data_IF_693128785090
#
_entry.id   IF_693128785090
#
_cell.length_a   1.000
_cell.length_b   1.000
_cell.length_c   1.000
_cell.angle_alpha   90.00
_cell.angle_beta   90.00
_cell.angle_gamma   90.00
#
_symmetry.space_group_name_H-M   'P 1'
#
loop_
_entity.id
_entity.type
_entity.pdbx_description
1 polymer ?
#
# COMPACT_ATOMS: atom_id res chain seq x y z
N UNK A 1 43.62 21.15 8.46
CA UNK A 1 42.54 22.17 7.46
C UNK A 1 41.46 22.38 7.84
N UNK A 2 40.06 22.73 8.78
CA UNK A 2 38.75 22.65 8.78
C UNK A 2 38.33 22.97 7.98
N UNK A 3 37.65 22.28 6.59
CA UNK A 3 36.51 22.13 5.92
C UNK A 3 35.19 22.43 6.67
N UNK A 4 35.10 23.84 6.25
CA UNK A 4 33.26 24.06 6.41
C UNK A 4 32.80 23.47 5.22
N UNK A 5 32.14 22.79 5.43
CA UNK A 5 30.86 22.76 4.66
C UNK A 5 29.67 23.54 5.11
N UNK A 6 29.33 24.53 3.98
CA UNK A 6 28.62 25.32 3.81
C UNK A 6 27.08 24.44 4.24
N UNK A 7 26.45 24.80 4.96
CA UNK A 7 24.94 24.54 5.44
C UNK A 7 24.14 24.48 4.23
N UNK A 8 23.46 23.96 3.28
CA UNK A 8 22.70 23.60 2.49
C UNK A 8 21.47 23.88 3.19
N UNK A 9 21.47 25.55 3.09
CA UNK A 9 19.85 26.60 3.16
C UNK A 9 18.74 25.73 2.14
N UNK A 10 18.29 24.74 2.69
CA UNK A 10 17.14 23.70 2.58
C UNK A 10 16.22 24.72 1.55
N UNK A 11 16.02 25.09 0.26
CA UNK A 11 15.20 25.61 -1.09
C UNK A 11 13.79 24.99 -0.70
N UNK A 12 13.00 25.61 0.43
CA UNK A 12 11.97 25.09 -0.03
C UNK A 12 11.19 25.67 -1.08
N UNK A 13 10.51 24.32 -1.53
CA UNK A 13 10.29 25.13 -2.99
C UNK A 13 8.70 25.91 -2.74
N UNK A 14 8.42 27.17 -3.33
CA UNK A 14 7.29 27.86 -3.59
C UNK A 14 5.81 27.03 -3.70
N UNK A 15 5.01 27.32 -3.45
CA UNK A 15 3.86 26.89 -3.69
C UNK A 15 3.28 26.75 -5.21
N UNK A 16 4.12 27.71 -5.70
CA UNK A 16 3.93 27.63 -6.97
C UNK A 16 5.04 26.66 -8.01
N UNK A 17 5.80 26.50 -7.80
CA UNK A 17 6.83 25.47 -8.32
C UNK A 17 5.95 23.95 -7.53
N UNK A 18 5.63 23.63 -6.56
CA UNK A 18 4.58 22.58 -5.83
C UNK A 18 3.78 21.81 -7.13
N UNK A 19 3.15 23.10 -7.51
CA UNK A 19 2.42 22.92 -8.27
C UNK A 19 2.56 22.31 -9.75
N UNK A 20 3.95 22.55 -10.31
CA UNK A 20 4.26 21.93 -11.20
C UNK A 20 4.46 21.18 -11.00
N UNK A 21 5.88 20.84 -9.75
CA UNK A 21 6.63 19.44 -9.71
C UNK A 21 5.60 17.57 -9.24
N UNK A 22 5.79 16.48 -9.80
CA UNK A 22 5.11 15.32 -9.28
C UNK A 22 5.12 15.52 -7.30
N UNK A 23 3.98 15.34 -7.01
CA UNK A 23 4.22 14.61 -6.00
C UNK A 23 5.28 13.59 -5.10
N UNK A 24 5.73 13.61 -4.06
CA UNK A 24 6.61 12.58 -3.71
C UNK A 24 6.55 11.72 -2.68
N UNK A 25 6.09 10.78 -2.63
CA UNK A 25 5.73 9.32 -2.05
C UNK A 25 7.35 8.56 -1.23
N UNK A 26 7.86 8.45 0.04
CA UNK A 26 8.47 7.56 0.52
C UNK A 26 7.77 6.58 0.56
N UNK A 27 8.27 5.25 0.01
CA UNK A 27 7.75 4.02 0.42
C UNK A 27 8.59 3.06 0.65
N UNK A 28 8.73 2.47 2.04
CA UNK A 28 9.53 1.66 2.27
C UNK A 28 8.48 0.31 2.79
N UNK A 29 8.93 -0.59 2.15
CA UNK A 29 8.86 -1.87 1.28
C UNK A 29 10.05 -2.73 1.18
N UNK A 30 9.56 -4.45 1.06
CA UNK A 30 10.40 -5.04 0.64
C UNK A 30 11.06 -5.11 -1.09
N UNK A 31 12.13 -5.63 -1.41
CA UNK A 31 12.33 -5.52 -2.55
C UNK A 31 13.14 -7.01 -3.08
N UNK A 32 12.97 -7.05 -4.65
CA UNK A 32 13.16 -8.70 -5.46
C UNK A 32 13.81 -7.90 -6.12
N UNK A 33 14.93 -8.66 -7.05
CA UNK A 33 15.79 -8.40 -8.00
C UNK A 33 15.34 -9.21 -9.76
N UNK A 34 14.40 -9.90 -9.21
CA UNK A 34 14.09 -10.97 -10.33
C UNK A 34 12.13 -10.97 -9.12
N UNK A 35 11.33 -10.86 -10.28
CA UNK A 35 10.11 -10.71 -10.15
C UNK A 35 9.24 -9.42 -9.36
N UNK A 36 7.75 -9.26 -8.95
CA UNK A 36 7.77 -7.96 -8.43
C UNK A 36 6.90 -8.43 -7.19
N UNK A 37 7.63 -8.04 -6.25
CA UNK A 37 6.64 -7.60 -4.56
C UNK A 37 6.98 -6.77 -3.76
N UNK A 38 6.72 -6.29 -2.85
CA UNK A 38 7.06 -4.76 -2.68
C UNK A 38 7.64 -3.78 -3.40
N UNK A 39 8.45 -3.20 -2.81
CA UNK A 39 8.87 -1.85 -4.15
C UNK A 39 8.85 -2.19 -5.51
N UNK A 40 9.40 -3.44 -6.14
CA UNK A 40 9.36 -4.19 -7.18
C UNK A 40 7.95 -4.14 -7.63
N UNK A 41 6.78 -3.73 -7.12
CA UNK A 41 5.91 -4.05 -7.41
C UNK A 41 4.93 -2.36 -6.72
N UNK A 42 5.50 -1.48 -6.23
CA UNK A 42 4.47 -0.76 -5.78
C UNK A 42 4.79 0.39 -6.84
N UNK A 43 6.97 0.51 -6.64
CA UNK A 43 7.45 1.38 -7.11
C UNK A 43 6.95 2.15 -8.46
N UNK A 44 6.95 1.23 -9.88
CA UNK A 44 6.61 1.56 -11.05
C UNK A 44 5.23 2.01 -11.30
N UNK A 45 4.33 1.38 -10.78
CA UNK A 45 2.58 1.43 -10.71
C UNK A 45 2.42 3.29 -10.09
N UNK A 46 3.34 3.75 -9.19
CA UNK A 46 3.25 4.93 -8.95
C UNK A 46 3.69 6.15 -9.80
N UNK A 47 5.04 5.80 -10.52
CA UNK A 47 5.77 6.40 -11.22
C UNK A 47 5.19 6.43 -12.73
N UNK A 48 4.40 5.14 -12.59
CA UNK A 48 3.21 5.74 -13.75
C UNK A 48 2.20 6.20 -13.83
N UNK A 49 1.78 6.40 -12.54
CA UNK A 49 0.55 7.37 -12.04
C UNK A 49 1.37 8.78 -12.32
N UNK A 50 2.66 9.51 -12.26
CA UNK A 50 3.35 10.45 -11.98
C UNK A 50 3.90 10.99 -11.16
N UNK A 51 4.30 10.28 -9.82
CA UNK A 51 4.72 10.36 -8.66
C UNK A 51 6.54 10.30 -8.66
N UNK A 52 7.19 11.16 -8.26
CA UNK A 52 8.05 10.42 -7.87
C UNK A 52 8.41 9.68 -6.58
N UNK A 53 9.25 8.54 -6.40
CA UNK A 53 9.13 7.45 -5.41
C UNK A 53 10.62 7.51 -4.94
N UNK A 54 10.48 7.95 -3.17
CA UNK A 54 11.66 7.77 -2.41
C UNK A 54 11.94 6.28 -2.33
N UNK A 55 12.38 5.12 -2.40
CA UNK A 55 12.21 3.81 -2.06
C UNK A 55 13.38 3.30 -1.11
N UNK A 56 12.91 2.90 0.18
CA UNK A 56 13.96 2.28 1.23
C UNK A 56 13.13 0.83 1.08
N UNK A 57 14.50 0.11 0.86
CA UNK A 57 13.92 -1.50 1.04
C UNK A 57 14.53 -1.87 2.13
N UNK A 58 13.81 -2.82 2.68
CA UNK A 58 13.57 -3.27 3.93
C UNK A 58 14.46 -4.93 3.95
N UNK A 59 14.40 -5.38 2.71
CA UNK A 59 14.70 -6.67 2.46
C UNK A 59 15.29 -6.31 0.69
N UNK A 60 16.68 -6.82 0.60
CA UNK A 60 17.01 -7.05 -1.02
C UNK A 60 17.01 -8.24 -1.36
N UNK A 61 16.23 -9.09 -1.98
CA UNK A 61 16.13 -11.04 -2.04
C UNK A 61 16.45 -11.01 -3.74
N UNK A 62 16.83 -12.15 -4.44
CA UNK A 62 16.68 -12.71 -5.68
C UNK A 62 15.39 -12.50 -6.13
N UNK A 63 14.29 -13.45 -5.24
CA UNK A 63 13.16 -13.07 -5.82
C UNK A 63 12.10 -13.53 -4.44
N UNK A 64 10.90 -13.44 -4.53
CA UNK A 64 9.70 -13.72 -3.44
C UNK A 64 10.33 -14.88 -3.40
N UNK A 65 10.11 -15.09 -1.38
CA UNK A 65 9.71 -16.57 -0.42
C UNK A 65 8.68 -17.29 -1.68
N UNK A 66 8.16 -17.40 -1.84
CA UNK A 66 7.06 -17.84 -2.80
C UNK A 66 7.64 -18.52 -3.39
N UNK A 67 8.93 -18.83 -4.26
CA UNK A 67 9.59 -19.71 -4.91
C UNK A 67 10.30 -20.90 -4.02
N UNK A 68 10.37 -20.22 -2.91
CA UNK A 68 10.74 -21.99 -1.80
C UNK A 68 12.42 -21.39 -1.63
N UNK A 69 12.77 -21.01 -2.62
CA UNK A 69 14.38 -20.40 -2.17
C UNK A 69 14.43 -19.23 -2.91
N UNK A 70 15.60 -18.36 -2.36
CA UNK A 70 15.81 -17.30 -2.51
C UNK A 70 17.31 -16.58 -1.75
N UNK A 71 17.55 -16.25 -2.37
CA UNK A 71 19.16 -15.31 -1.84
C UNK A 71 18.76 -14.42 -1.75
N UNK A 72 19.85 -13.43 -0.56
CA UNK A 72 20.07 -11.97 -0.63
C UNK A 72 19.91 -11.80 1.12
N UNK A 73 19.81 -10.44 1.22
CA UNK A 73 19.94 -9.82 2.77
C UNK A 73 18.61 -8.70 3.61
N UNK A 74 18.11 -9.04 4.58
CA UNK A 74 17.47 -8.45 5.77
C UNK A 74 18.55 -7.30 6.27
N UNK A 75 17.77 -5.93 5.73
CA UNK A 75 18.34 -4.21 6.20
C UNK A 75 17.84 -4.63 7.72
N UNK A 76 18.93 -4.24 8.23
CA UNK A 76 18.70 -3.81 10.18
C UNK A 76 18.00 -2.53 10.24
N UNK A 77 17.40 -2.41 10.83
CA UNK A 77 16.65 -1.10 11.20
C UNK A 77 16.98 0.11 11.24
N UNK A 78 18.13 -0.18 11.96
CA UNK A 78 19.17 1.01 11.95
C UNK A 78 19.29 1.63 10.46
N UNK A 79 19.77 0.54 9.41
CA UNK A 79 20.23 1.37 8.04
C UNK A 79 18.96 1.76 7.33
N UNK A 80 17.78 1.32 7.79
CA UNK A 80 16.74 2.05 7.22
C UNK A 80 16.33 3.54 7.82
N UNK A 81 16.42 3.63 9.22
CA UNK A 81 16.86 4.90 10.00
C UNK A 81 17.61 6.08 9.28
N UNK A 82 19.14 5.21 8.99
CA UNK A 82 19.93 5.76 8.49
C UNK A 82 19.40 6.49 7.41
N UNK A 83 18.92 5.88 6.48
CA UNK A 83 18.22 6.54 4.78
C UNK A 83 17.55 7.55 5.11
N UNK A 84 16.44 7.30 5.98
CA UNK A 84 15.22 8.77 6.55
C UNK A 84 16.14 9.66 6.92
N UNK A 85 17.16 9.38 7.75
CA UNK A 85 17.67 10.88 7.77
C UNK A 85 18.60 10.84 7.16
N UNK A 86 19.50 10.22 6.16
CA UNK A 86 20.02 11.15 4.97
C UNK A 86 19.37 11.56 4.14
N UNK A 87 18.15 11.51 3.80
CA UNK A 87 16.83 11.94 3.02
C UNK A 87 16.44 12.70 3.88
N UNK A 88 16.55 14.00 5.35
CA UNK A 88 16.22 14.71 6.17
C UNK A 88 17.29 15.62 6.33
N UNK A 89 18.29 14.82 5.63
CA UNK A 89 19.63 16.22 6.31
C UNK A 89 19.94 16.30 4.59
N UNK A 90 18.75 16.20 3.62
CA UNK A 90 19.37 17.39 2.31
C UNK A 90 18.00 18.05 2.31
N UNK A 91 17.22 18.35 2.68
CA UNK A 91 16.16 18.98 3.14
C UNK A 91 14.82 18.75 2.52
N UNK A 92 14.69 16.95 2.14
CA UNK A 92 13.48 16.94 1.32
C UNK A 92 12.57 16.70 1.81
N UNK A 93 12.59 16.04 3.50
CA UNK A 93 11.01 15.67 3.93
C UNK A 93 9.76 16.53 4.14
N UNK A 94 9.80 18.23 3.83
CA UNK A 94 9.10 19.16 3.67
C UNK A 94 8.36 18.71 2.12
N UNK A 95 8.68 18.30 1.26
CA UNK A 95 8.36 17.74 -0.12
C UNK A 95 7.67 16.78 0.15
N UNK A 96 7.86 15.96 1.06
CA UNK A 96 7.07 14.70 1.10
C UNK A 96 5.51 14.96 0.88
N UNK A 97 5.15 14.12 0.49
CA UNK A 97 3.35 14.38 0.05
C UNK A 97 2.79 12.97 0.92
N UNK A 98 3.20 11.78 1.20
CA UNK A 98 3.16 10.50 1.41
C UNK A 98 4.37 9.99 1.90
N UNK A 99 3.93 8.87 3.00
CA UNK A 99 4.84 7.34 3.49
C UNK A 99 3.61 6.28 3.08
N UNK A 100 4.12 5.20 2.08
CA UNK A 100 3.93 3.91 1.83
C UNK A 100 4.68 2.90 2.60
N UNK A 101 3.84 2.15 3.20
CA UNK A 101 4.49 1.15 3.67
C UNK A 101 3.75 -0.41 3.42
N UNK A 102 4.47 -1.31 2.93
CA UNK A 102 4.03 -2.73 3.29
C UNK A 102 5.23 -3.99 3.91
N UNK A 103 5.46 -4.69 3.11
CA UNK A 103 5.77 -5.63 4.13
C UNK A 103 6.81 -5.23 5.19
N UNK A 104 6.86 -5.50 6.56
CA UNK A 104 7.57 -4.69 7.97
C UNK A 104 8.09 -6.39 8.42
N UNK A 105 9.75 -7.02 8.16
CA UNK A 105 10.01 -8.17 8.65
C UNK A 105 10.53 -8.09 9.53
N UNK A 106 10.22 -6.78 11.09
CA UNK A 106 10.78 -6.80 12.40
C UNK A 106 9.51 -5.95 13.00
N UNK A 107 10.36 -5.95 14.17
CA UNK A 107 9.18 -4.83 14.94
C UNK A 107 10.57 -3.33 14.83
N UNK A 108 11.74 -4.03 15.14
CA UNK A 108 12.08 -2.74 14.16
C UNK A 108 12.04 -1.99 13.18
N UNK A 109 11.57 -2.90 12.01
CA UNK A 109 10.86 -1.88 10.81
C UNK A 109 10.06 -0.91 11.25
N UNK A 110 8.96 -1.67 11.87
CA UNK A 110 7.93 -0.88 12.12
C UNK A 110 7.98 0.23 12.89
N UNK A 111 9.18 0.20 13.90
CA UNK A 111 9.63 1.57 14.54
C UNK A 111 9.89 2.28 13.79
N UNK A 112 10.58 2.04 12.46
CA UNK A 112 11.70 2.76 11.72
C UNK A 112 10.93 3.31 10.51
N UNK A 113 9.23 3.12 10.59
CA UNK A 113 8.47 3.23 9.80
C UNK A 113 7.55 4.38 10.48
N UNK A 114 7.48 4.04 11.55
CA UNK A 114 6.34 4.96 12.38
C UNK A 114 7.30 6.35 12.69
N UNK A 115 8.47 5.97 13.12
CA UNK A 115 9.36 7.24 12.90
C UNK A 115 9.28 8.10 11.81
N UNK A 116 9.67 7.25 10.47
CA UNK A 116 9.44 8.12 9.66
C UNK A 116 8.61 9.13 9.21
N UNK A 117 7.24 8.41 9.11
CA UNK A 117 5.63 9.03 9.10
C UNK A 117 5.75 10.36 10.03
N UNK A 118 6.05 10.25 11.03
CA UNK A 118 6.37 11.53 12.55
C UNK A 118 7.24 12.29 11.85
N UNK A 119 8.66 12.48 11.40
CA UNK A 119 9.42 13.14 10.97
C UNK A 119 8.86 13.34 9.36
N UNK A 120 8.34 12.76 8.36
CA UNK A 120 7.47 13.75 7.35
C UNK A 120 6.24 14.33 7.67
N UNK A 121 5.55 14.21 8.63
CA UNK A 121 4.78 14.83 8.99
C UNK A 121 4.95 15.71 9.85
N UNK A 122 6.17 16.03 10.78
CA UNK A 122 6.87 17.29 11.74
C UNK A 122 7.37 18.58 10.42
N UNK A 123 7.47 17.49 8.92
CA UNK A 123 8.34 18.61 8.18
C UNK A 123 7.23 19.24 7.20
N UNK A 124 5.91 18.21 6.95
CA UNK A 124 4.75 18.09 6.51
C UNK A 124 3.87 18.05 6.51
N UNK A 125 2.80 18.72 7.50
CA UNK A 125 1.50 17.71 8.43
C UNK A 125 0.78 17.69 7.48
N UNK A 126 0.26 17.84 5.65
CA UNK A 126 -0.78 17.25 5.25
C UNK A 126 -0.28 15.70 4.52
N UNK A 127 1.11 15.41 4.94
CA UNK A 127 1.44 14.79 4.37
C UNK A 127 0.94 12.86 5.34
N UNK A 128 0.22 12.10 3.99
CA UNK A 128 -0.68 10.78 4.51
C UNK A 128 0.35 9.77 4.44
N UNK A 129 -0.32 8.95 5.47
CA UNK A 129 0.31 7.47 5.88
C UNK A 129 -0.39 6.57 5.59
N UNK A 130 -0.20 5.79 4.43
CA UNK A 130 -0.93 4.57 3.68
C UNK A 130 0.29 3.39 4.53
N UNK A 131 -0.64 2.35 5.22
CA UNK A 131 -0.20 1.20 5.46
C UNK A 131 -1.01 0.22 4.97
N UNK A 132 -0.15 -0.80 4.00
CA UNK A 132 -0.28 -2.37 3.76
C UNK A 132 -0.11 -3.10 4.77
N UNK A 133 -0.99 -4.20 5.64
CA UNK A 133 -0.50 -4.09 6.94
C UNK A 133 -0.40 -5.63 6.75
N UNK A 134 0.43 -6.09 5.73
CA UNK A 134 1.37 -7.42 5.21
C UNK A 134 1.63 -8.91 6.33
N UNK A 135 0.73 -9.41 6.97
CA UNK A 135 0.66 -10.37 8.01
C UNK A 135 0.49 -11.93 7.52
N UNK A 136 -0.36 -11.99 6.54
CA UNK A 136 -1.41 -13.38 6.49
C UNK A 136 -2.29 -12.97 4.82
N UNK A 137 -2.49 -14.54 4.41
CA UNK A 137 -3.44 -14.73 3.25
C UNK A 137 -3.87 -15.92 3.62
N UNK A 138 -5.39 -16.25 3.13
CA UNK A 138 -6.29 -17.34 3.60
C UNK A 138 -5.36 -18.38 2.83
N UNK A 139 -5.52 -19.64 3.52
CA UNK A 139 -5.01 -20.92 2.95
C UNK A 139 -3.19 -21.04 3.23
N UNK A 140 -2.58 -19.94 3.79
CA UNK A 140 -1.75 -19.66 4.36
C UNK A 140 -0.93 -19.15 4.94
N UNK A 141 -1.98 -18.49 5.91
CA UNK A 141 -1.99 -18.21 7.35
C UNK A 141 -0.97 -16.94 7.68
N UNK A 142 -0.88 -16.51 8.92
CA UNK A 142 0.05 -15.69 9.14
C UNK A 142 1.54 -16.05 8.87
N UNK A 143 2.29 -15.64 7.93
CA UNK A 143 3.22 -15.93 7.33
C UNK A 143 4.50 -14.90 7.87
N UNK A 144 4.25 -13.87 8.89
CA UNK A 144 5.55 -13.26 9.52
C UNK A 144 5.56 -14.08 10.74
N UNK A 145 6.86 -12.78 11.76
CA UNK A 145 6.64 -13.49 12.58
C UNK A 145 5.49 -13.08 13.57
N UNK A 146 5.14 -13.97 14.47
CA UNK A 146 4.14 -14.09 15.55
C UNK A 146 4.37 -12.84 16.65
N UNK A 147 5.14 -12.19 16.99
CA UNK A 147 5.45 -10.56 17.36
C UNK A 147 5.09 -9.58 16.49
N UNK A 148 4.53 -10.09 15.24
CA UNK A 148 4.88 -8.52 14.08
C UNK A 148 3.02 -7.93 14.20
N UNK A 149 2.00 -9.05 14.25
CA UNK A 149 0.92 -8.93 14.40
C UNK A 149 0.30 -8.03 15.10
N UNK A 150 0.42 -8.10 16.60
CA UNK A 150 0.28 -6.94 17.82
C UNK A 150 1.12 -5.70 17.64
N UNK A 151 2.17 -5.83 16.66
CA UNK A 151 2.79 -5.02 17.07
C UNK A 151 2.48 -3.58 15.62
N UNK A 152 1.89 -4.23 14.86
CA UNK A 152 1.48 -3.80 13.83
C UNK A 152 -0.02 -3.11 14.29
N UNK A 153 -0.60 -3.81 14.42
CA UNK A 153 -2.29 -3.56 15.36
C UNK A 153 -1.55 -2.00 15.84
N UNK A 154 -1.11 -2.03 17.10
CA UNK A 154 -0.71 -1.27 18.22
C UNK A 154 -0.18 0.27 17.56
N UNK A 155 0.50 0.07 16.57
CA UNK A 155 1.57 1.12 16.53
C UNK A 155 1.34 1.62 15.26
N UNK A 156 1.35 0.71 13.91
CA UNK A 156 1.30 1.23 12.30
C UNK A 156 -0.11 1.37 12.35
N UNK A 157 -0.89 1.12 12.31
CA UNK A 157 -2.37 0.87 12.86
C UNK A 157 -2.92 2.28 12.96
N UNK A 158 -2.27 2.90 14.12
CA UNK A 158 -3.10 4.13 14.98
C UNK A 158 -2.11 5.38 14.51
N UNK A 159 -1.22 4.85 13.35
CA UNK A 159 -0.58 6.01 12.73
C UNK A 159 -1.12 6.33 11.44
N UNK A 160 -1.55 5.58 10.82
CA UNK A 160 -2.25 5.24 9.43
C UNK A 160 -3.44 6.41 9.14
N UNK A 161 -3.37 6.93 7.88
CA UNK A 161 -4.85 7.44 7.91
C UNK A 161 -5.06 7.23 6.42
N UNK A 162 -4.48 6.26 6.16
CA UNK A 162 -5.20 4.52 4.88
C UNK A 162 -4.69 3.52 5.21
N UNK A 163 -5.33 2.36 5.11
CA UNK A 163 -5.17 1.38 5.90
C UNK A 163 -5.53 0.24 4.66
N UNK A 164 -4.63 -0.69 4.17
CA UNK A 164 -4.96 -1.72 3.08
C UNK A 164 -5.07 -3.27 3.52
N UNK A 165 -5.81 -3.36 4.39
CA UNK A 165 -5.86 -5.02 4.88
C UNK A 165 -6.42 -5.99 3.54
N UNK A 166 -5.75 -6.75 3.11
CA UNK A 166 -6.48 -8.33 2.80
C UNK A 166 -7.78 -9.16 3.63
N UNK A 167 -8.77 -9.36 3.51
CA UNK A 167 -9.44 -10.05 4.10
C UNK A 167 -9.39 -10.49 5.24
N UNK A 168 -8.11 -12.04 5.08
CA UNK A 168 -7.76 -12.55 5.92
C UNK A 168 -6.87 -11.58 7.31
N UNK A 169 -6.72 -10.52 7.03
CA UNK A 169 -5.52 -9.47 7.85
C UNK A 169 -6.73 -8.82 8.59
N UNK A 170 -8.01 -8.64 7.93
CA UNK A 170 -8.95 -7.77 8.26
C UNK A 170 -9.46 -8.78 10.03
N UNK A 171 -9.87 -9.62 9.43
CA UNK A 171 -10.45 -11.06 10.20
C UNK A 171 -8.97 -10.80 11.71
N UNK A 172 -8.15 -10.65 11.07
CA UNK A 172 -6.89 -10.73 11.89
C UNK A 172 -6.71 -9.76 12.88
N UNK A 173 -6.93 -8.64 12.66
CA UNK A 173 -6.68 -7.28 13.25
C UNK A 173 -7.98 -6.67 13.97
N UNK A 174 -9.28 -7.37 14.16
CA UNK A 174 -10.37 -7.04 14.21
C UNK A 174 -11.30 -8.22 15.31
N UNK A 175 -10.62 -9.50 14.67
CA UNK A 175 -11.07 -10.76 15.43
C UNK A 175 -12.72 -10.86 15.04
N UNK A 176 -13.47 -10.39 14.03
CA UNK A 176 -14.27 -10.48 13.46
C UNK A 176 -14.26 -11.43 12.02
N UNK A 177 -15.10 -12.45 12.13
CA UNK A 177 -15.52 -13.16 10.97
C UNK A 177 -16.19 -12.77 10.20
N UNK A 178 -16.21 -13.22 8.84
CA UNK A 178 -16.25 -12.05 7.85
C UNK A 178 -16.91 -13.24 6.63
N UNK A 179 -18.41 -13.38 6.69
CA UNK A 179 -18.94 -13.99 5.51
C UNK A 179 -19.76 -13.40 4.85
N UNK A 180 -20.64 -12.13 5.63
CA UNK A 180 -21.35 -11.16 4.38
C UNK A 180 -20.89 -10.06 4.52
N UNK A 181 -21.22 -8.87 3.41
CA UNK A 181 -21.01 -8.23 3.18
C UNK A 181 -21.43 -7.03 4.59
N UNK A 182 -22.74 -7.18 5.27
CA UNK A 182 -22.38 -6.60 6.81
C UNK A 182 -21.39 -7.14 7.62
N UNK A 183 -21.13 -8.16 8.13
CA UNK A 183 -19.74 -8.38 8.60
C UNK A 183 -18.70 -7.37 8.19
N UNK A 184 -18.18 -7.76 6.75
CA UNK A 184 -17.02 -6.60 6.01
C UNK A 184 -17.17 -5.45 6.15
N UNK A 185 -18.20 -5.01 6.33
CA UNK A 185 -19.04 -3.23 6.94
C UNK A 185 -18.90 -3.10 8.18
N UNK A 186 -18.72 -3.99 9.64
CA UNK A 186 -18.85 -3.96 10.52
C UNK A 186 -17.27 -4.04 11.16
N UNK A 187 -16.44 -4.90 10.60
CA UNK A 187 -15.05 -5.55 10.74
C UNK A 187 -14.17 -3.99 10.35
N UNK A 188 -14.86 -3.46 9.43
CA UNK A 188 -14.09 -2.50 8.47
C UNK A 188 -13.79 -1.20 9.64
N UNK A 189 -15.52 -1.05 9.62
CA UNK A 189 -16.14 0.38 10.97
C UNK A 189 -14.94 0.23 12.44
N UNK A 190 -14.82 -0.84 12.74
CA UNK A 190 -13.98 -1.47 14.28
C UNK A 190 -12.58 -0.97 13.65
N UNK A 191 -12.34 -0.99 12.61
CA UNK A 191 -10.85 -1.11 11.95
C UNK A 191 -10.82 0.25 12.08
N UNK A 192 -11.50 1.10 11.29
CA UNK A 192 -11.38 2.67 11.29
C UNK A 192 -11.49 3.26 12.60
N UNK A 193 -11.81 3.22 13.47
CA UNK A 193 -11.75 3.60 14.58
C UNK A 193 -10.56 3.53 14.95
N UNK A 194 -9.76 3.15 14.96
CA UNK A 194 -8.04 2.59 15.42
C UNK A 194 -7.09 3.46 14.69
N UNK A 195 -7.59 4.13 13.24
CA UNK A 195 -6.45 4.77 12.56
C UNK A 195 -6.21 6.28 13.42
N UNK A 196 -5.49 7.06 12.41
CA UNK A 196 -4.82 8.26 12.92
C UNK A 196 -6.46 9.38 13.01
N UNK A 197 -6.81 9.37 14.64
CA UNK A 197 -7.63 10.77 14.23
C UNK A 197 -7.53 12.07 14.03
N UNK A 198 -8.12 12.63 13.04
CA UNK A 198 -7.99 14.02 12.57
C UNK A 198 -7.34 13.56 11.13
N UNK A 199 -7.53 12.07 10.60
CA UNK A 199 -6.71 12.02 9.47
C UNK A 199 -8.06 11.69 8.36
N UNK A 200 -8.25 11.43 7.34
CA UNK A 200 -9.40 10.81 6.25
C UNK A 200 -9.70 9.36 6.53
N UNK A 201 -8.77 8.39 7.83
CA UNK A 201 -9.70 7.22 8.16
C UNK A 201 -9.73 6.33 7.21
N UNK A 202 -9.25 5.77 6.15
CA UNK A 202 -9.66 5.53 4.85
C UNK A 202 -9.33 3.80 4.63
N UNK A 203 -9.97 2.85 4.87
CA UNK A 203 -10.19 1.20 5.20
C UNK A 203 -9.95 0.81 3.85
N UNK A 204 -9.37 0.34 3.37
CA UNK A 204 -9.32 -0.57 1.91
C UNK A 204 -9.59 -2.12 1.67
N UNK A 205 -10.10 -2.80 2.03
CA UNK A 205 -10.29 -4.19 2.04
C UNK A 205 -10.19 -4.95 1.01
N UNK A 206 -8.92 -5.80 0.91
CA UNK A 206 -8.85 -6.27 -0.70
C UNK A 206 -8.89 -7.79 -0.62
N UNK A 207 -9.28 -8.29 -1.56
CA UNK A 207 -9.39 -10.01 -1.83
C UNK A 207 -10.87 -10.22 -0.70
N UNK A 208 -11.65 -9.57 -1.01
CA UNK A 208 -12.72 -9.69 0.07
C UNK A 208 -13.88 -10.84 -0.90
N UNK A 209 -13.60 -11.70 -0.04
CA UNK A 209 -14.98 -12.39 -0.57
C UNK A 209 -15.88 -13.00 0.35
N UNK A 210 -17.01 -13.02 0.05
CA UNK A 210 -18.05 -13.29 0.53
C UNK A 210 -19.36 -14.24 -0.01
N UNK A 211 -19.70 -15.06 0.85
CA UNK A 211 -20.63 -15.66 0.86
C UNK A 211 -22.11 -15.48 0.06
N UNK A 212 -22.77 -14.45 0.39
CA UNK A 212 -23.48 -13.46 -0.36
C UNK A 212 -23.22 -12.46 -1.84
N UNK A 213 -21.88 -12.82 -2.30
CA UNK A 213 -21.44 -12.10 -3.66
C UNK A 213 -21.94 -13.11 -4.56
N UNK A 214 -21.90 -12.55 -5.86
CA UNK A 214 -21.88 -13.38 -6.81
C UNK A 214 -21.22 -13.71 -7.08
N UNK A 215 -21.26 -15.26 -7.64
CA UNK A 215 -19.95 -16.52 -7.79
C UNK A 215 -19.03 -15.68 -8.95
N UNK A 216 -17.92 -16.30 -9.13
CA UNK A 216 -17.05 -16.31 -9.88
C UNK A 216 -16.34 -14.80 -10.14
N UNK A 217 -16.67 -13.88 -9.16
CA UNK A 217 -16.18 -12.56 -8.15
C UNK A 217 -15.44 -12.59 -6.97
N UNK A 218 -14.80 -11.77 -7.29
CA UNK A 218 -13.98 -11.24 -6.48
C UNK A 218 -14.01 -9.62 -6.62
N UNK A 219 -13.90 -8.78 -4.79
CA UNK A 219 -14.32 -7.67 -4.51
C UNK A 219 -13.36 -7.04 -3.61
N UNK A 220 -13.34 -5.63 -4.10
CA UNK A 220 -12.57 -4.78 -2.80
C UNK A 220 -14.02 -3.50 -2.50
N UNK A 221 -14.21 -3.56 -1.33
CA UNK A 221 -14.49 -2.37 -0.18
C UNK A 221 -13.62 -1.44 0.08
N UNK A 222 -14.15 -0.77 -0.28
CA UNK A 222 -13.22 0.64 -0.20
C UNK A 222 -14.49 1.61 1.04
N UNK A 223 -13.88 2.37 2.62
CA UNK A 223 -14.76 3.13 3.51
C UNK A 223 -13.91 4.09 3.96
N UNK A 224 -14.60 5.48 3.31
CA UNK A 224 -14.32 6.85 3.84
C UNK A 224 -15.21 7.77 4.64
N UNK A 225 -14.93 8.95 5.12
CA UNK A 225 -15.48 9.82 5.37
C UNK A 225 -16.72 10.20 4.48
N UNK A 226 -16.61 9.88 3.41
CA UNK A 226 -17.26 10.57 1.78
C UNK A 226 -18.62 9.10 1.87
N UNK A 227 -18.41 8.09 1.96
CA UNK A 227 -19.07 7.09 2.21
C UNK A 227 -18.19 5.26 2.14
N UNK A 228 -18.89 4.28 1.45
CA UNK A 228 -18.75 3.07 1.82
C UNK A 228 -19.04 2.11 0.15
N UNK A 229 -18.02 2.23 -0.82
CA UNK A 229 -18.16 1.18 -1.62
C UNK A 229 -17.19 -0.04 -2.26
N UNK A 230 -18.46 -0.68 -3.08
CA UNK A 230 -17.82 -2.30 -3.07
C UNK A 230 -17.43 -2.13 -4.83
N UNK A 231 -15.76 -2.47 -5.36
CA UNK A 231 -15.56 -2.53 -6.87
C UNK A 231 -15.75 -4.35 -7.00
N UNK A 232 -16.12 -4.31 -8.13
CA UNK A 232 -16.44 -6.09 -8.12
C UNK A 232 -15.81 -6.06 -9.50
N UNK A 233 -14.87 -7.30 -9.59
CA UNK A 233 -14.32 -7.63 -10.74
C UNK A 233 -14.43 -9.72 -10.98
N UNK A 234 -14.30 -9.96 -11.99
CA UNK A 234 -14.83 -11.34 -11.98
C UNK A 234 -13.07 -12.05 -11.52
N UNK A 235 -13.28 -13.27 -11.06
CA UNK A 235 -12.06 -13.77 -10.34
C UNK A 235 -11.17 -14.56 -11.47
N UNK A 236 -9.98 -14.67 -11.88
CA UNK A 236 -9.42 -14.74 -12.84
C UNK A 236 -9.06 -15.72 -11.84
N UNK A 237 -8.94 -17.34 -12.97
CA UNK A 237 -8.54 -18.26 -12.68
C UNK A 237 -6.96 -18.25 -12.54
N UNK A 238 -5.75 -17.65 -11.07
CA UNK A 238 -4.96 -17.81 -11.55
C UNK A 238 -4.18 -18.88 -10.23
N UNK A 239 -4.16 -20.13 -10.90
CA UNK A 239 -3.30 -21.18 -9.64
C UNK A 239 -1.71 -21.03 -10.65
N UNK A 240 -1.05 -21.16 -9.33
CA UNK A 240 -1.26 -20.82 -8.25
C UNK A 240 -1.37 -19.09 -8.15
N UNK A 241 -2.08 -18.15 -7.17
CA UNK A 241 -2.27 -17.19 -6.88
C UNK A 241 -0.71 -16.29 -7.22
N UNK A 242 -1.03 -14.89 -7.45
CA UNK A 242 0.01 -14.11 -8.32
C UNK A 242 0.56 -13.42 -6.95
N UNK A 243 1.93 -13.42 -6.82
CA UNK A 243 2.60 -12.77 -6.20
C UNK A 243 2.64 -11.15 -6.42
N UNK A 244 2.59 -9.88 -5.26
CA UNK A 244 3.02 -8.58 -5.36
C UNK A 244 1.62 -8.01 -6.22
N UNK A 245 0.26 -8.43 -5.86
CA UNK A 245 -0.67 -7.93 -6.42
C UNK A 245 -1.40 -7.16 -5.06
N UNK A 246 -1.12 -7.65 -4.01
CA UNK A 246 -1.29 -6.54 -3.03
C UNK A 246 -0.66 -5.55 -2.81
N UNK A 247 0.70 -5.58 -3.16
CA UNK A 247 1.77 -4.60 -3.51
C UNK A 247 1.00 -3.09 -4.29
N UNK A 248 0.92 -3.98 -5.53
CA UNK A 248 0.43 -3.58 -7.00
C UNK A 248 -0.75 -2.54 -6.24
N UNK A 249 -1.99 -3.27 -5.68
CA UNK A 249 -3.37 -2.48 -5.28
C UNK A 249 -3.07 -1.28 -4.30
N UNK A 250 -2.40 -1.50 -3.30
CA UNK A 250 -1.95 -0.61 -2.28
C UNK A 250 -1.38 0.65 -3.07
N UNK A 251 -0.55 0.25 -3.74
CA UNK A 251 0.42 1.62 -4.73
C UNK A 251 -0.19 2.14 -5.60
N UNK A 252 -1.45 1.46 -6.69
CA UNK A 252 -2.55 2.00 -6.91
C UNK A 252 -3.50 2.83 -6.45
N UNK A 253 -4.24 2.36 -5.40
CA UNK A 253 -5.44 2.92 -4.66
C UNK A 253 -4.49 4.13 -4.07
N UNK A 254 -3.44 4.15 -3.49
CA UNK A 254 -2.91 5.08 -2.79
C UNK A 254 -2.83 6.78 -3.54
N UNK A 255 -1.82 6.21 -4.89
CA UNK A 255 -1.55 6.85 -5.85
C UNK A 255 -3.42 7.27 -6.30
N UNK A 256 -3.65 6.77 -6.81
CA UNK A 256 -5.19 7.36 -7.14
C UNK A 256 -5.58 8.27 -6.40
N UNK A 257 -5.96 8.06 -4.68
CA UNK A 257 -6.60 8.87 -3.63
C UNK A 257 -5.63 9.97 -3.78
N UNK A 258 -4.14 9.82 -3.81
CA UNK A 258 -3.57 11.26 -3.69
C UNK A 258 -3.44 12.12 -4.88
N UNK A 259 -4.16 11.62 -6.19
CA UNK A 259 -4.55 12.60 -7.63
C UNK A 259 -5.99 12.96 -7.44
N UNK A 260 -6.86 12.84 -6.89
CA UNK A 260 -8.80 12.53 -7.38
C UNK A 260 -8.90 13.38 -5.09
N UNK A 261 -8.28 12.81 -4.29
CA UNK A 261 -8.92 13.23 -3.06
C UNK A 261 -10.55 12.66 -2.93
N UNK A 262 -10.76 11.59 -3.60
CA UNK A 262 -12.13 10.51 -3.55
C UNK A 262 -11.38 9.25 -3.33
N UNK A 263 -12.45 8.70 -2.61
CA UNK A 263 -12.26 7.05 -2.34
C UNK A 263 -12.87 6.33 -3.61
N UNK A 264 -13.87 6.60 -3.78
CA UNK A 264 -14.59 6.13 -4.96
C UNK A 264 -13.83 5.46 -6.48
N UNK A 265 -13.77 6.93 -6.58
CA UNK A 265 -12.71 6.89 -8.16
C UNK A 265 -11.18 6.48 -7.79
N UNK A 266 -10.83 6.58 -6.53
CA UNK A 266 -9.18 5.42 -6.25
C UNK A 266 -9.66 4.20 -6.59
N UNK A 267 -10.96 3.43 -5.52
CA UNK A 267 -11.24 2.65 -6.26
C UNK A 267 -11.59 1.82 -7.62
N UNK A 268 -12.49 2.86 -7.98
CA UNK A 268 -12.60 2.19 -9.49
C UNK A 268 -11.41 2.09 -10.37
N UNK A 269 -10.48 3.41 -10.36
CA UNK A 269 -9.31 2.95 -11.14
C UNK A 269 -8.25 2.13 -11.17
N UNK A 270 -8.22 1.67 -9.51
CA UNK A 270 -6.80 0.50 -9.19
C UNK A 270 -7.37 -0.45 -9.64
N UNK A 271 -8.51 -0.90 -9.17
CA UNK A 271 -9.01 -2.02 -9.65
C UNK A 271 -9.35 -2.54 -11.03
N UNK A 272 -9.17 -1.40 -11.91
CA UNK A 272 -9.22 -1.39 -12.85
C UNK A 272 -7.71 -1.11 -14.01
N UNK A 273 -7.20 -0.96 -13.26
CA UNK A 273 -5.80 -1.24 -13.69
C UNK A 273 -5.13 -2.49 -12.76
N UNK A 274 -5.44 -2.77 -11.39
CA UNK A 274 -5.53 -4.32 -11.20
C UNK A 274 -5.70 -5.52 -12.21
N UNK A 275 -7.09 -5.45 -12.64
CA UNK A 275 -7.52 -6.58 -13.43
C UNK A 275 -6.65 -6.44 -14.53
N UNK A 276 -6.55 -5.46 -15.33
CA UNK A 276 -6.38 -5.82 -16.80
C UNK A 276 -4.64 -6.26 -16.12
N UNK A 277 -3.92 -5.69 -15.34
CA UNK A 277 -2.89 -6.22 -14.88
C UNK A 277 -2.67 -7.90 -14.66
N UNK A 278 -3.80 -8.16 -14.15
CA UNK A 278 -4.06 -9.46 -14.03
C UNK A 278 -4.12 -10.55 -14.93
N UNK A 279 -5.20 -9.92 -15.86
CA UNK A 279 -5.65 -10.52 -17.24
C UNK A 279 -4.56 -10.28 -18.08
N UNK A 280 -3.95 -10.10 -18.11
CA UNK A 280 -2.68 -9.88 -18.99
C UNK A 280 -1.87 -11.23 -18.53
N UNK A 281 -1.44 -11.05 -17.08
CA UNK A 281 -0.83 -12.30 -16.56
C UNK A 281 -1.13 -13.59 -16.50
N UNK A 282 -2.30 -13.61 -17.02
CA UNK A 282 -3.39 -14.65 -17.07
C UNK A 282 -3.34 -15.19 -19.04
N UNK A 283 -3.33 -14.43 -19.46
CA UNK A 283 -2.93 -14.48 -21.04
C UNK A 283 -1.30 -15.26 -21.55
N UNK A 284 -0.92 -14.16 -20.50
CA UNK A 284 0.35 -14.71 -20.93
C UNK A 284 1.12 -15.78 -20.41
N UNK A 285 0.50 -16.50 -19.34
CA UNK A 285 0.03 -17.72 -18.98
C UNK A 285 1.80 -17.52 -17.47
N UNK A 286 1.89 -16.71 -17.25
CA UNK A 286 3.41 -16.04 -16.45
C UNK A 286 3.30 -16.35 -14.87
N UNK A 287 3.89 -16.37 -13.91
CA UNK A 287 4.05 -16.49 -12.73
C UNK A 287 4.20 -15.12 -12.30
N UNK A 288 5.10 -14.35 -12.69
CA UNK A 288 5.65 -13.06 -12.38
C UNK A 288 4.06 -11.79 -13.39
N UNK A 289 3.43 -11.36 -12.37
CA UNK A 289 2.88 -10.08 -12.58
C UNK A 289 3.39 -9.61 -13.70
N UNK A 290 2.58 -9.18 -15.16
CA UNK A 290 3.34 -8.40 -16.17
C UNK A 290 3.03 -6.83 -16.17
N UNK A 291 3.58 -6.44 -14.97
CA UNK A 291 3.42 -4.91 -14.18
C UNK A 291 4.27 -4.34 -15.59
N UNK A 292 5.38 -3.99 -16.25
CA UNK A 292 5.47 -3.68 -16.96
C UNK A 292 4.98 -3.34 -18.57
N UNK A 293 4.55 -4.90 -18.98
CA UNK A 293 3.89 -5.23 -19.80
C UNK A 293 2.59 -4.28 -19.58
N UNK A 294 1.71 -4.31 -18.99
CA UNK A 294 0.46 -3.99 -18.45
C UNK A 294 0.25 -2.29 -18.30
N UNK A 295 1.71 -1.47 -18.09
CA UNK A 295 1.67 -0.30 -18.11
C UNK A 295 0.99 1.00 -18.46
N UNK A 296 0.42 0.90 -19.56
CA UNK A 296 -0.88 1.79 -20.58
C UNK A 296 -1.84 1.63 -19.25
N UNK A 297 -2.31 0.30 -18.59
CA UNK A 297 -3.78 0.18 -18.25
C UNK A 297 -3.48 0.83 -16.78
N UNK A 298 -2.16 0.94 -15.99
CA UNK A 298 -1.57 1.28 -14.89
C UNK A 298 -2.53 3.01 -14.81
N UNK A 299 -2.09 3.45 -15.49
CA UNK A 299 -1.95 4.96 -15.81
C UNK A 299 -3.50 5.36 -16.89
N UNK A 300 -3.81 4.72 -17.13
CA UNK A 300 -5.57 4.97 -17.97
C UNK A 300 -5.97 3.41 -18.34
N UNK A 301 -6.27 2.69 -17.62
CA UNK A 301 -7.20 1.83 -17.82
C UNK A 301 -8.51 1.67 -19.11
N UNK A 302 -8.39 0.83 -19.78
CA UNK A 302 -8.95 1.02 -21.02
C UNK A 302 -10.15 0.01 -20.91
N UNK A 303 -10.77 -0.54 -19.51
CA UNK A 303 -12.00 -0.96 -19.31
C UNK A 303 -11.69 -0.69 -17.04
N UNK A 304 -13.16 0.28 -17.32
CA UNK A 304 -13.30 0.46 -16.09
C UNK A 304 -14.52 -0.34 -15.76
N UNK A 305 -14.02 -1.02 -14.03
CA UNK A 305 -14.84 -1.42 -13.19
C UNK A 305 -15.38 -0.60 -11.88
N UNK A 306 -16.52 0.16 -12.26
CA UNK A 306 -17.06 1.04 -11.21
C UNK A 306 -17.48 0.89 -9.77
N UNK A 307 -16.85 1.26 -8.67
CA UNK A 307 -17.16 1.18 -7.43
C UNK A 307 -18.83 1.73 -7.16
N UNK A 308 -19.20 0.75 -6.96
CA UNK A 308 -20.71 0.59 -6.09
C UNK A 308 -21.07 1.01 -4.58
N UNK A 309 -21.87 1.96 -4.32
CA UNK A 309 -21.89 2.59 -3.26
C UNK A 309 -22.98 1.76 -2.15
N UNK A 310 -22.34 1.21 -1.12
CA UNK A 310 -23.15 0.28 -0.40
C UNK A 310 -23.07 0.81 1.03
N UNK A 311 -24.29 0.32 1.61
CA UNK A 311 -24.68 1.09 3.12
C UNK A 311 -24.80 -0.56 4.35
N UNK A 312 -24.60 -0.26 5.40
CA UNK A 312 -24.64 -1.27 6.45
C UNK A 312 -25.95 -1.43 6.75
N UNK A 313 -26.65 -2.35 6.58
CA UNK A 313 -28.19 -3.05 6.70
C UNK A 313 -28.07 -3.21 8.25
N UNK A 314 -28.93 -1.98 9.11
CA UNK A 314 -29.00 -2.16 10.49
C UNK A 314 -30.19 -3.55 10.59
#
# INVERSE_FOLDING_TARGET
MTISTPASEGTHLTLQQREQLPHNILSIQSWVAYGHVGNAAAMFPLQRLGFEVWAIQTVQFSNHTGYGAWTGQVFPPEDIAALIHGIEARGALPNCDGVLSGYMGSVGTVEAVISAVERVRAANPEALYCCDPVMGDFGRGVFVNPELPPVIAERAIPAADIVVPNHFELELLTDCKISTLNDALEAATALRERLRPGGPRIVVVTSLTREDAPEGTIETLVMADEGTWVCRTPLLPLDPPRNGTGDAITALFYGQYLRTGQADQALSLSMSALYALLERTHQAGTREIQLVAAQDELARPSRVFEAQAVMLQG
#
